data_IF_365404590315
#
_entry.id   IF_365404590315
#
_cell.length_a   1.000
_cell.length_b   1.000
_cell.length_c   1.000
_cell.angle_alpha   90.00
_cell.angle_beta   90.00
_cell.angle_gamma   90.00
#
_symmetry.space_group_name_H-M   'P 1'
#
loop_
_entity.id
_entity.type
_entity.pdbx_description
1 polymer ?
#
# COMPACT_ATOMS: atom_id res chain seq x y z
N UNK A 1 22.18 2.87 15.19
CA UNK A 1 22.53 1.59 15.00
C UNK A 1 21.58 0.41 15.46
N UNK A 2 20.03 0.60 15.36
CA UNK A 2 19.11 0.07 15.73
C UNK A 2 18.26 -0.52 14.13
N UNK A 3 19.14 -0.41 12.94
CA UNK A 3 18.44 -0.97 11.82
C UNK A 3 18.83 -2.73 11.67
N UNK A 4 20.32 -2.86 12.65
CA UNK A 4 21.16 -4.09 12.49
C UNK A 4 19.99 -5.12 13.53
N UNK A 5 19.00 -4.90 14.06
CA UNK A 5 18.64 -5.87 14.97
C UNK A 5 17.54 -6.73 14.11
N UNK A 6 16.79 -6.36 12.68
CA UNK A 6 15.77 -6.72 11.49
C UNK A 6 16.83 -7.76 10.82
N UNK A 7 17.18 -9.06 12.22
CA UNK A 7 17.85 -10.48 11.60
C UNK A 7 17.02 -10.79 10.29
N UNK A 8 17.11 -10.84 8.70
CA UNK A 8 16.70 -11.08 7.79
C UNK A 8 16.22 -10.22 6.39
N UNK A 9 16.45 -9.02 6.79
CA UNK A 9 16.73 -7.88 6.24
C UNK A 9 17.84 -7.95 5.19
N UNK A 10 17.62 -8.14 3.74
CA UNK A 10 19.00 -7.76 2.92
C UNK A 10 19.52 -6.87 3.08
N UNK A 11 21.16 -6.81 2.80
CA UNK A 11 22.00 -5.87 2.83
C UNK A 11 21.86 -4.45 2.34
N UNK A 12 22.34 -3.69 3.67
CA UNK A 12 21.65 -2.20 3.12
C UNK A 12 22.39 -1.48 1.80
N UNK A 13 22.13 -1.47 0.78
CA UNK A 13 22.02 -0.85 -0.19
C UNK A 13 22.53 0.91 -0.32
N UNK A 14 23.30 1.48 -0.54
CA UNK A 14 23.76 3.39 0.07
C UNK A 14 23.70 3.54 -1.44
N UNK A 15 22.67 4.51 -1.79
CA UNK A 15 22.95 5.23 -2.84
C UNK A 15 23.86 6.24 -3.12
N UNK A 16 24.41 6.75 -4.11
CA UNK A 16 25.75 7.76 -4.54
C UNK A 16 25.10 8.47 -3.78
N UNK A 17 24.09 9.46 -3.63
CA UNK A 17 23.63 10.86 -2.78
C UNK A 17 23.84 10.22 -1.34
N UNK A 18 24.26 9.44 -1.40
CA UNK A 18 24.21 8.49 0.69
C UNK A 18 22.21 8.43 1.13
N UNK A 19 21.50 8.08 0.44
CA UNK A 19 20.42 7.54 1.05
C UNK A 19 20.68 5.88 0.84
N UNK A 20 20.32 5.74 2.61
CA UNK A 20 20.70 4.10 2.66
C UNK A 20 19.00 3.54 2.44
N UNK A 21 19.39 1.87 1.75
CA UNK A 21 17.91 2.05 1.45
C UNK A 21 17.98 0.16 2.10
N UNK A 22 17.18 -0.14 2.73
CA UNK A 22 16.23 -1.32 3.08
C UNK A 22 14.92 -1.83 2.70
N UNK A 23 15.47 -3.22 2.41
CA UNK A 23 14.18 -4.00 1.89
C UNK A 23 13.45 -4.52 2.76
N UNK A 24 12.32 -5.07 2.65
CA UNK A 24 11.35 -6.04 2.79
C UNK A 24 11.22 -6.56 4.75
N UNK A 25 11.42 -5.60 5.12
CA UNK A 25 10.98 -5.58 6.66
C UNK A 25 9.63 -6.01 6.44
N UNK A 26 9.47 -6.43 7.43
CA UNK A 26 8.15 -7.59 7.69
C UNK A 26 7.39 -6.97 8.72
N UNK A 27 6.61 -6.43 8.66
CA UNK A 27 5.87 -5.20 9.26
C UNK A 27 4.65 -6.54 10.06
N UNK A 28 4.14 -6.87 10.99
CA UNK A 28 2.99 -7.52 11.77
C UNK A 28 1.84 -7.00 11.87
N UNK A 29 0.62 -7.23 11.39
CA UNK A 29 -0.10 -7.37 11.55
C UNK A 29 -1.39 -7.73 12.62
N UNK A 30 -2.44 -7.17 13.03
CA UNK A 30 -3.08 -7.83 14.03
C UNK A 30 -3.54 -9.21 14.52
N UNK A 31 -3.66 -9.92 12.78
CA UNK A 31 -3.20 -11.29 12.96
C UNK A 31 -2.38 -11.90 12.75
N UNK A 32 -1.45 -11.12 12.77
CA UNK A 32 -0.05 -12.04 12.42
C UNK A 32 0.29 -11.86 11.10
N UNK A 33 -0.08 -11.57 10.08
CA UNK A 33 0.45 -11.56 8.63
C UNK A 33 1.72 -10.63 8.57
N UNK A 34 2.31 -10.92 8.06
CA UNK A 34 3.28 -9.80 7.54
C UNK A 34 3.02 -8.98 6.19
N UNK A 35 3.51 -7.79 6.05
CA UNK A 35 3.54 -6.97 5.41
C UNK A 35 5.17 -6.59 5.42
N UNK A 36 5.52 -7.11 3.63
CA UNK A 36 6.94 -6.46 3.22
C UNK A 36 6.93 -4.87 2.89
N UNK A 37 7.88 -4.11 4.28
CA UNK A 37 7.95 -2.79 4.19
C UNK A 37 9.29 -2.35 3.28
N UNK A 38 9.33 -1.45 2.36
CA UNK A 38 10.81 -1.03 2.13
C UNK A 38 10.83 0.70 2.61
N UNK A 39 11.54 1.00 3.25
CA UNK A 39 13.03 2.29 3.56
C UNK A 39 13.56 2.76 2.60
N UNK A 40 13.57 4.39 2.33
CA UNK A 40 14.69 5.15 2.17
C UNK A 40 14.93 5.85 3.15
N UNK A 41 16.01 5.54 3.62
CA UNK A 41 16.51 6.25 5.10
C UNK A 41 17.39 7.97 4.76
N UNK A 42 17.16 9.16 5.25
CA UNK A 42 18.21 10.41 4.90
C UNK A 42 19.30 9.78 5.56
N UNK A 43 20.50 10.54 4.84
CA UNK A 43 21.85 11.07 5.95
C UNK A 43 21.65 11.54 7.13
N UNK A 44 22.71 10.71 7.71
CA UNK A 44 22.80 11.24 9.16
C UNK A 44 22.16 10.66 10.07
N UNK A 45 21.71 10.96 11.32
CA UNK A 45 20.51 10.22 12.47
C UNK A 45 20.04 10.97 12.71
N UNK A 46 19.06 10.01 12.94
CA UNK A 46 17.39 10.83 13.03
C UNK A 46 17.69 11.02 14.59
N UNK A 47 15.56 10.40 15.05
CA UNK A 47 15.13 9.78 14.02
C UNK A 47 14.13 10.94 13.06
N UNK A 48 13.70 10.20 12.27
CA UNK A 48 13.07 11.27 11.02
C UNK A 48 11.50 10.91 10.75
N UNK A 49 10.74 12.13 10.45
CA UNK A 49 8.98 11.81 9.50
C UNK A 49 9.15 10.56 8.58
N UNK A 50 8.03 10.01 8.17
CA UNK A 50 8.14 9.20 7.62
C UNK A 50 6.45 9.43 6.40
N UNK A 51 6.96 8.96 5.19
CA UNK A 51 6.17 9.49 4.32
C UNK A 51 5.82 8.12 3.78
N UNK A 52 4.36 7.31 3.80
CA UNK A 52 4.35 5.91 3.56
C UNK A 52 3.39 6.03 2.08
N UNK A 53 3.57 5.14 0.89
CA UNK A 53 2.63 4.65 -0.05
C UNK A 53 2.97 2.97 0.65
N UNK A 54 1.02 2.65 0.29
CA UNK A 54 0.39 1.33 1.08
C UNK A 54 -0.13 0.75 -0.82
N UNK A 55 0.03 -0.01 -1.38
CA UNK A 55 -0.24 -0.27 -2.65
C UNK A 55 -0.05 -1.96 -3.06
N UNK A 56 -1.33 -2.34 -3.76
CA UNK A 56 -1.07 -3.71 -4.01
C UNK A 56 -0.32 -3.99 -5.39
N UNK A 57 0.54 -3.17 -6.22
CA UNK A 57 1.62 -3.50 -6.88
C UNK A 57 2.84 -3.66 -7.39
N UNK A 58 3.16 -4.82 -6.34
CA UNK A 58 4.25 -5.49 -6.14
C UNK A 58 5.49 -4.28 -6.08
N UNK A 59 5.75 -4.05 -5.06
CA UNK A 59 6.47 -2.78 -4.99
C UNK A 59 8.27 -2.94 -5.59
N UNK A 60 8.37 -4.44 -5.71
CA UNK A 60 9.73 -5.15 -5.91
C UNK A 60 9.96 -4.89 -7.98
N UNK A 61 8.57 -5.15 -7.93
CA UNK A 61 8.79 -5.02 -9.80
C UNK A 61 8.85 -3.16 -10.45
N UNK A 62 8.41 -2.75 -9.63
CA UNK A 62 8.85 -0.94 -9.95
C UNK A 62 10.86 -1.14 -9.00
N UNK A 63 11.49 -0.15 -10.23
CA UNK A 63 12.87 0.36 -9.98
C UNK A 63 12.45 1.16 -8.70
N UNK A 64 13.33 0.76 -7.93
CA UNK A 64 12.83 1.00 -6.78
C UNK A 64 13.84 2.66 -6.21
N UNK A 65 15.38 2.45 -6.97
CA UNK A 65 16.01 3.83 -6.80
C UNK A 65 15.59 5.15 -7.35
N UNK A 66 14.84 5.21 -7.92
CA UNK A 66 14.42 6.32 -8.87
C UNK A 66 12.98 6.89 -8.40
N UNK A 67 12.23 6.73 -7.66
CA UNK A 67 11.28 7.23 -7.57
C UNK A 67 11.47 8.13 -6.24
N UNK A 68 9.43 8.76 -5.73
CA UNK A 68 9.65 9.98 -4.73
C UNK A 68 10.07 9.58 -3.31
N UNK A 69 10.43 7.72 -3.30
CA UNK A 69 10.88 8.09 -1.55
C UNK A 69 12.32 7.93 -1.39
N UNK A 70 12.66 8.23 -2.95
CA UNK A 70 14.37 8.12 -2.64
C UNK A 70 14.47 9.80 -2.79
N UNK A 71 13.62 10.82 -3.35
CA UNK A 71 13.79 11.96 -3.22
C UNK A 71 13.34 13.25 -1.63
N UNK A 72 12.16 11.83 -1.45
CA UNK A 72 11.85 12.47 0.02
C UNK A 72 13.02 12.11 1.07
N UNK A 73 13.94 11.22 0.89
CA UNK A 73 14.99 11.00 1.67
C UNK A 73 16.24 11.75 1.66
N UNK A 74 16.49 12.50 0.51
CA UNK A 74 17.04 13.45 0.33
C UNK A 74 16.55 14.38 0.81
N UNK A 75 15.70 15.07 1.40
CA UNK A 75 14.89 16.06 1.98
C UNK A 75 14.61 15.69 3.52
N UNK A 76 15.25 15.09 4.08
CA UNK A 76 14.80 14.75 5.57
C UNK A 76 13.56 13.60 6.16
N UNK A 77 13.04 12.95 5.05
CA UNK A 77 11.88 12.12 5.30
C UNK A 77 12.24 10.87 4.78
N UNK A 78 12.03 9.64 5.75
CA UNK A 78 12.12 8.24 5.36
C UNK A 78 10.92 8.08 4.49
N UNK A 79 11.12 7.78 3.22
CA UNK A 79 10.52 7.41 1.86
C UNK A 79 10.18 6.12 2.14
N UNK A 80 8.95 5.19 2.68
CA UNK A 80 8.59 4.48 3.16
C UNK A 80 7.64 3.70 1.57
N UNK A 81 7.60 2.45 1.25
CA UNK A 81 6.56 1.76 0.44
C UNK A 81 6.22 0.25 0.79
N UNK A 82 4.91 -0.35 1.36
CA UNK A 82 4.67 -1.45 1.65
C UNK A 82 3.33 -1.80 0.64
N UNK A 83 3.65 -3.53 0.21
CA UNK A 83 2.79 -4.21 -0.33
C UNK A 83 1.53 -4.37 0.21
N UNK A 84 0.46 -4.42 -0.41
CA UNK A 84 -0.86 -4.72 0.45
C UNK A 84 -0.81 -6.22 0.54
N UNK A 85 -1.50 -6.78 1.69
CA UNK A 85 -1.60 -8.32 1.76
C UNK A 85 -1.95 -9.07 0.87
N UNK A 86 -0.68 -10.18 0.53
CA UNK A 86 -1.39 -11.35 -0.75
C UNK A 86 -0.42 -10.49 -1.83
N UNK A 87 0.19 -9.40 -2.05
CA UNK A 87 0.72 -8.98 -3.14
C UNK A 87 2.72 -8.60 -3.21
N UNK A 88 3.40 -8.53 -4.03
CA UNK A 88 4.33 -8.86 -3.66
C UNK A 88 5.08 -9.56 -3.01
N UNK A 89 5.86 -9.17 -2.04
CA UNK A 89 7.02 -10.03 -0.83
C UNK A 89 5.70 -10.14 0.28
N UNK A 90 4.96 -9.31 0.54
CA UNK A 90 3.91 -9.90 1.64
C UNK A 90 2.56 -10.92 2.13
N UNK A 91 3.35 -11.25 3.24
CA UNK A 91 2.05 -12.12 3.09
C UNK A 91 0.29 -12.18 2.92
N UNK A 92 -0.40 -13.34 3.22
CA UNK A 92 -1.50 -13.57 2.67
C UNK A 92 -1.86 -13.72 1.46
N UNK A 93 -3.33 -13.57 1.27
CA UNK A 93 -4.07 -13.70 -0.18
C UNK A 93 -4.82 -11.92 -0.19
N UNK A 94 -4.71 -11.80 -1.61
CA UNK A 94 -5.47 -10.36 -1.93
C UNK A 94 -6.68 -11.12 -3.05
N UNK A 95 -8.09 -11.31 -2.45
CA UNK A 95 -9.17 -11.47 -2.91
C UNK A 95 -9.82 -10.59 -3.52
N UNK A 96 -9.84 -9.39 -3.34
CA UNK A 96 -10.30 -8.49 -3.79
C UNK A 96 -9.92 -6.57 -3.28
N UNK A 97 -10.19 -5.69 -3.88
CA UNK A 97 -9.49 -4.37 -3.34
C UNK A 97 -10.19 -3.74 -1.77
N UNK A 98 -9.66 -3.05 -1.38
CA UNK A 98 -10.14 -2.54 -0.33
C UNK A 98 -10.90 -3.05 0.48
N UNK A 99 -10.75 -4.05 0.94
CA UNK A 99 -11.50 -4.96 1.70
C UNK A 99 -10.79 -3.95 3.44
N UNK A 100 -11.96 -4.44 4.15
CA UNK A 100 -11.93 -4.26 5.95
C UNK A 100 -10.21 -4.18 6.12
N UNK A 101 -9.91 -6.05 6.14
CA UNK A 101 -8.59 -6.51 6.15
C UNK A 101 -7.57 -5.29 5.55
N UNK A 102 -7.57 -5.20 4.76
CA UNK A 102 -6.43 -4.18 4.03
C UNK A 102 -6.51 -2.53 4.66
N UNK A 103 -7.79 -2.08 4.92
CA UNK A 103 -7.92 -0.62 5.69
C UNK A 103 -6.69 -0.82 7.12
N UNK A 104 -7.32 -2.11 7.34
CA UNK A 104 -7.34 -2.20 9.44
C UNK A 104 -5.30 -2.16 8.94
N UNK A 105 -4.83 -3.19 7.91
CA UNK A 105 -3.63 -3.39 8.06
C UNK A 105 -2.94 -2.32 7.57
N UNK A 106 -3.40 -1.32 6.68
CA UNK A 106 -2.69 -0.03 7.07
C UNK A 106 -2.70 1.05 7.61
N UNK A 107 -3.75 0.67 9.08
CA UNK A 107 -3.55 1.45 10.37
C UNK A 107 -2.71 0.64 10.95
N UNK A 108 -2.26 -0.84 10.76
CA UNK A 108 -1.39 -1.36 11.79
C UNK A 108 -0.13 -1.42 11.24
N UNK A 109 0.23 -0.83 9.99
CA UNK A 109 1.60 -0.25 9.51
C UNK A 109 1.96 1.30 9.65
N UNK A 110 0.77 1.90 9.74
CA UNK A 110 1.19 3.33 10.54
C UNK A 110 1.77 2.83 11.71
N UNK A 111 0.83 2.54 12.90
CA UNK A 111 0.97 2.62 14.23
C UNK A 111 2.44 1.86 14.47
N UNK A 112 2.87 0.84 13.99
CA UNK A 112 4.14 -0.12 13.55
C UNK A 112 5.51 0.99 13.42
N UNK A 113 5.54 1.74 12.22
CA UNK A 113 6.02 2.33 12.06
C UNK A 113 6.42 3.39 12.59
N UNK A 114 5.47 4.25 13.36
CA UNK A 114 5.48 5.18 14.73
C UNK A 114 6.24 4.43 15.63
N UNK A 115 6.21 3.66 16.11
CA UNK A 115 6.57 3.10 17.16
C UNK A 115 8.42 2.62 16.80
N UNK A 116 8.65 3.14 15.93
CA UNK A 116 10.27 2.48 15.67
C UNK A 116 11.22 3.42 16.10
N UNK A 117 12.38 3.04 16.41
CA UNK A 117 13.33 4.08 17.25
C UNK A 117 13.83 4.76 16.06
N UNK A 118 13.74 4.74 14.68
CA UNK A 118 14.16 5.28 13.14
C UNK A 118 13.02 6.37 12.90
N UNK A 119 12.07 6.43 13.56
CA UNK A 119 10.89 6.99 13.09
C UNK A 119 10.96 8.08 14.54
N UNK A 120 10.47 9.49 14.14
CA UNK A 120 10.38 10.39 15.18
C UNK A 120 8.16 10.52 15.49
N UNK A 121 8.04 9.33 15.23
CA UNK A 121 6.55 9.35 15.52
C UNK A 121 5.13 10.20 15.02
N UNK A 122 5.70 10.42 13.61
CA UNK A 122 5.22 10.89 12.72
C UNK A 122 4.68 10.44 11.17
N UNK A 123 3.53 10.12 10.63
CA UNK A 123 3.92 9.00 9.84
C UNK A 123 2.77 9.86 8.73
N UNK A 124 3.06 10.15 7.61
CA UNK A 124 2.33 11.00 6.74
C UNK A 124 1.77 9.75 5.64
N UNK A 125 0.79 9.80 4.70
CA UNK A 125 0.06 8.59 3.96
C UNK A 125 0.25 9.23 2.08
N UNK A 126 0.53 8.99 0.88
CA UNK A 126 0.51 9.74 0.08
C UNK A 126 0.41 8.06 -1.06
N UNK A 127 -0.28 8.59 -2.04
CA UNK A 127 -0.19 7.96 -3.77
C UNK A 127 -1.14 8.30 -4.70
N UNK A 128 -0.46 7.92 -5.54
CA UNK A 128 -2.03 7.93 -6.57
C UNK A 128 -2.52 6.79 -6.49
N UNK A 129 -3.97 6.81 -7.73
CA UNK A 129 -4.56 5.69 -7.91
C UNK A 129 -5.49 5.15 -6.80
N UNK A 130 -4.84 3.54 -6.46
CA UNK A 130 -4.45 2.76 -5.48
C UNK A 130 -4.86 3.68 -4.18
N UNK A 131 -3.39 4.35 -4.33
CA UNK A 131 -2.11 4.47 -2.60
C UNK A 131 -3.30 6.03 -2.89
N UNK A 132 -3.58 6.47 -2.96
CA UNK A 132 -4.92 7.54 -3.31
C UNK A 132 -5.78 7.05 -2.47
N UNK A 133 -6.76 5.58 -2.93
CA UNK A 133 -7.88 5.53 -1.62
C UNK A 133 -7.30 4.60 -0.57
N UNK A 134 -6.08 4.30 -0.29
CA UNK A 134 -5.53 3.36 0.56
C UNK A 134 -5.61 4.53 1.62
N UNK A 135 -4.86 5.52 1.19
CA UNK A 135 -4.47 6.64 2.04
C UNK A 135 -5.49 7.56 2.61
N UNK A 136 -6.78 7.87 2.07
CA UNK A 136 -7.93 8.12 2.39
C UNK A 136 -9.03 6.97 3.28
N UNK A 137 -8.92 5.93 2.94
CA UNK A 137 -9.70 4.76 3.85
C UNK A 137 -9.30 4.52 5.15
N UNK A 138 -7.46 4.27 5.48
CA UNK A 138 -6.69 4.42 6.18
C UNK A 138 -6.92 5.66 7.21
N UNK A 139 -7.05 7.02 6.38
CA UNK A 139 -7.63 7.72 7.47
C UNK A 139 -8.58 8.44 7.85
N UNK A 140 -9.43 7.88 7.59
CA UNK A 140 -10.84 7.15 7.99
C UNK A 140 -10.85 6.42 9.34
N UNK A 141 -9.82 5.35 9.65
CA UNK A 141 -9.80 4.78 10.51
C UNK A 141 -8.86 5.56 12.21
N UNK A 142 -8.61 6.69 11.48
CA UNK A 142 -7.90 7.71 12.27
C UNK A 142 -7.05 7.39 13.22
N UNK A 143 -5.97 6.37 12.44
CA UNK A 143 -4.36 6.24 13.70
C UNK A 143 -4.05 7.03 14.01
N UNK A 144 -3.91 7.18 15.42
CA UNK A 144 -3.06 8.46 16.07
C UNK A 144 -1.68 9.26 15.63
N UNK A 145 -0.93 8.24 15.20
CA UNK A 145 0.29 8.78 14.31
C UNK A 145 0.32 8.99 13.05
N UNK A 146 -0.79 9.02 12.18
CA UNK A 146 -0.97 9.75 11.16
C UNK A 146 -1.23 10.78 11.05
N UNK A 147 -0.16 12.18 10.84
CA UNK A 147 -0.52 13.15 10.58
C UNK A 147 -1.13 14.31 9.84
N UNK A 148 -0.97 13.65 8.06
CA UNK A 148 -1.11 14.60 7.40
C UNK A 148 -0.97 13.18 6.28
N UNK A 149 -2.26 13.40 4.90
CA UNK A 149 -2.73 12.53 4.01
C UNK A 149 -2.61 12.97 2.51
N UNK A 150 -1.93 12.96 1.75
CA UNK A 150 -1.62 13.88 0.43
C UNK A 150 -2.03 12.76 -0.44
N UNK A 151 -3.14 12.06 -1.11
CA UNK A 151 -3.75 11.62 -2.08
C UNK A 151 -4.21 12.22 -3.49
N UNK A 152 -3.77 11.57 -4.21
CA UNK A 152 -4.00 12.28 -5.71
C UNK A 152 -4.78 10.85 -6.76
N UNK A 153 -5.69 11.68 -7.70
CA UNK A 153 -5.88 10.99 -8.73
C UNK A 153 -6.88 9.79 -8.08
N UNK A 154 -7.46 9.76 -7.76
CA UNK A 154 -8.85 8.95 -6.57
C UNK A 154 -10.16 9.32 -6.80
N UNK A 155 -10.70 8.73 -6.41
CA UNK A 155 -12.56 9.41 -5.97
C UNK A 155 -12.62 8.73 -4.50
N UNK A 156 -13.47 9.91 -3.99
CA UNK A 156 -14.54 9.20 -2.95
C UNK A 156 -15.55 8.10 -3.18
N UNK A 157 -16.06 7.69 -4.13
CA UNK A 157 -17.19 7.18 -4.63
C UNK A 157 -16.60 5.68 -6.01
N UNK A 158 -16.64 4.45 -5.15
CA UNK A 158 -16.48 3.65 -6.00
C UNK A 158 -16.89 3.25 -6.71
N UNK A 159 -18.60 3.45 -6.58
CA UNK A 159 -19.34 3.47 -7.91
C UNK A 159 -19.63 4.54 -9.08
N UNK A 160 -20.08 5.16 -8.40
CA UNK A 160 -20.63 6.76 -9.23
C UNK A 160 -19.42 7.34 -9.69
N UNK A 161 -18.13 6.95 -9.75
CA UNK A 161 -16.95 8.06 -10.16
C UNK A 161 -16.01 7.30 -10.04
N UNK A 162 -15.16 6.18 -10.55
CA UNK A 162 -14.57 5.25 -10.37
C UNK A 162 -13.58 4.76 -11.38
N UNK A 163 -13.04 3.66 -11.66
CA UNK A 163 -12.11 3.20 -12.67
C UNK A 163 -13.06 2.22 -13.30
N UNK A 164 -13.96 1.21 -12.78
CA UNK A 164 -15.00 0.21 -12.52
C UNK A 164 -16.27 0.34 -13.20
N UNK A 165 -17.20 1.53 -12.50
CA UNK A 165 -18.81 1.80 -12.53
C UNK A 165 -18.11 3.77 -12.66
N UNK A 166 -19.45 4.76 -13.58
CA UNK A 166 -19.15 5.41 -14.00
C UNK A 166 -20.71 6.31 -13.96
N UNK A 167 -21.36 6.81 -13.18
CA UNK A 167 -22.62 7.13 -13.08
C UNK A 167 -23.56 6.09 -13.64
N UNK A 168 -22.97 4.77 -12.83
CA UNK A 168 -23.86 3.51 -12.97
C UNK A 168 -23.68 2.57 -14.14
N UNK A 169 -22.89 3.36 -15.17
CA UNK A 169 -22.26 2.48 -16.15
C UNK A 169 -20.61 1.43 -15.95
N UNK A 170 -20.73 0.46 -16.18
CA UNK A 170 -19.64 -0.73 -16.64
C UNK A 170 -18.72 -0.13 -17.27
N UNK A 171 -17.43 -0.14 -17.09
CA UNK A 171 -16.31 0.68 -17.60
C UNK A 171 -15.59 -0.49 -18.09
N UNK A 172 -16.29 -1.41 -19.13
CA UNK A 172 -15.70 -2.73 -19.69
C UNK A 172 -14.55 -2.61 -20.01
N UNK A 173 -14.08 -1.85 -20.95
CA UNK A 173 -12.78 -1.50 -21.47
C UNK A 173 -11.74 -1.79 -20.29
N UNK A 174 -11.90 -0.68 -19.26
CA UNK A 174 -10.96 -0.61 -18.40
C UNK A 174 -10.90 -1.33 -17.10
N UNK A 175 -11.95 -2.32 -17.01
CA UNK A 175 -11.56 -3.64 -16.27
C UNK A 175 -11.54 -4.97 -17.25
N UNK A 176 -11.99 -5.10 -18.30
CA UNK A 176 -11.60 -6.30 -19.14
C UNK A 176 -10.04 -5.98 -19.87
N UNK A 177 -9.91 -4.58 -20.47
CA UNK A 177 -8.70 -4.50 -21.29
C UNK A 177 -7.58 -3.77 -21.02
N UNK A 178 -7.49 -3.67 -19.33
CA UNK A 178 -6.56 -2.75 -18.57
C UNK A 178 -6.20 -3.34 -17.18
N UNK A 179 -7.10 -2.79 -16.62
CA UNK A 179 -7.09 -2.50 -15.07
C UNK A 179 -7.05 -3.88 -14.44
N UNK A 180 -8.43 -4.31 -14.61
CA UNK A 180 -8.95 -5.62 -13.90
C UNK A 180 -8.07 -7.22 -14.04
N UNK A 181 -7.57 -7.10 -15.87
CA UNK A 181 -6.63 -8.25 -16.05
C UNK A 181 -5.13 -8.03 -15.29
N UNK A 182 -5.18 -6.36 -15.80
CA UNK A 182 -3.40 -6.15 -14.80
C UNK A 182 -3.42 -6.46 -13.24
N UNK A 183 -4.49 -6.47 -12.45
CA UNK A 183 -4.72 -7.01 -10.85
C UNK A 183 -4.43 -8.29 -11.22
N UNK A 184 -5.54 -9.25 -12.16
CA UNK A 184 -5.65 -10.67 -11.71
C UNK A 184 -4.04 -11.48 -12.38
N UNK A 185 -3.53 -10.71 -13.23
CA UNK A 185 -1.96 -11.34 -13.16
C UNK A 185 -0.72 -10.91 -12.65
N UNK A 186 -1.21 -9.47 -11.94
CA UNK A 186 -0.27 -9.42 -10.78
C UNK A 186 -0.26 -9.90 -9.62
N UNK A 187 -1.84 -10.63 -8.98
CA UNK A 187 -1.64 -11.32 -8.00
C UNK A 187 -1.34 -12.79 -8.10
N UNK A 188 -1.47 -13.02 -9.33
CA UNK A 188 -0.88 -14.73 -9.99
C UNK A 188 0.44 -14.77 -10.14
N UNK A 189 1.29 -13.80 -10.16
CA UNK A 189 2.93 -13.82 -10.21
C UNK A 189 3.35 -14.11 -8.43
N UNK A 190 4.48 -15.15 -8.51
CA UNK A 190 4.89 -15.18 -7.58
C UNK A 190 5.54 -14.24 -6.78
N UNK A 191 6.04 -14.74 -5.17
CA UNK A 191 6.54 -13.74 -4.41
C UNK A 191 8.06 -13.92 -5.09
N UNK A 192 8.72 -12.61 -4.65
CA UNK A 192 10.48 -12.75 -5.25
C UNK A 192 10.89 -13.83 -4.55
N UNK A 193 11.57 -14.71 -5.59
CA UNK A 193 12.49 -15.92 -4.16
C UNK A 193 13.52 -15.31 -3.20
N UNK A 194 13.85 -14.51 -3.97
CA UNK A 194 14.67 -13.32 -3.63
C UNK A 194 15.20 -13.24 -1.88
N UNK A 195 13.62 -12.90 -1.37
CA UNK A 195 13.23 -12.31 -0.60
C UNK A 195 12.29 -13.12 0.37
N UNK A 196 11.59 -14.13 -0.37
CA UNK A 196 10.84 -14.93 0.38
C UNK A 196 11.24 -16.20 0.81
N UNK A 197 12.79 -16.26 0.36
CA UNK A 197 13.20 -17.58 0.81
C UNK A 197 12.86 -18.71 -0.18
N UNK A 198 13.25 -19.85 0.51
CA UNK A 198 12.83 -20.96 0.00
C UNK A 198 11.26 -21.55 0.59
N UNK A 199 10.69 -20.82 0.79
CA UNK A 199 9.26 -21.23 0.96
C UNK A 199 8.53 -20.52 -0.73
N UNK A 200 9.33 -19.42 -1.12
CA UNK A 200 8.68 -18.79 -2.39
C UNK A 200 7.32 -19.77 -3.41
N UNK A 201 7.90 -20.89 -3.27
CA UNK A 201 6.89 -21.83 -4.28
C UNK A 201 5.75 -22.02 -3.93
N UNK A 202 5.80 -22.85 -2.04
CA UNK A 202 4.88 -22.60 -1.72
C UNK A 202 3.58 -21.53 -1.18
N UNK A 203 4.52 -20.05 -0.88
CA UNK A 203 3.38 -19.47 -1.09
C UNK A 203 3.18 -18.82 -2.40
N UNK A 204 3.58 -18.68 -3.01
CA UNK A 204 3.28 -18.81 -4.37
C UNK A 204 1.60 -19.57 -5.03
N UNK A 205 1.94 -20.82 -4.52
CA UNK A 205 0.52 -22.09 -4.28
C UNK A 205 -0.44 -21.79 -4.00
N UNK A 206 0.25 -21.41 -2.49
CA UNK A 206 -1.08 -20.92 -1.39
C UNK A 206 -2.09 -19.47 -2.19
N UNK A 207 -0.90 -18.67 -2.33
CA UNK A 207 -1.46 -17.74 -3.08
C UNK A 207 -2.76 -17.71 -4.78
N UNK A 208 -2.17 -18.80 -5.46
CA UNK A 208 -2.83 -19.18 -6.84
C UNK A 208 -3.98 -19.88 -6.73
N UNK A 209 -3.86 -21.17 -5.12
CA UNK A 209 -5.21 -21.38 -5.10
C UNK A 209 -6.27 -20.47 -4.37
N UNK A 210 -5.72 -19.80 -3.86
CA UNK A 210 -6.80 -17.95 -2.71
C UNK A 210 -6.88 -17.15 -3.90
N UNK A 211 -6.22 -17.48 -5.34
CA UNK A 211 -6.72 -15.92 -6.16
C UNK A 211 -8.10 -16.10 -7.09
N UNK A 212 -8.90 -14.86 -6.73
CA UNK A 212 -9.82 -14.76 -6.93
C UNK A 212 -10.12 -14.13 -7.69
N UNK A 213 -10.05 -14.01 -9.14
CA UNK A 213 -10.23 -12.86 -9.75
C UNK A 213 -11.48 -11.23 -9.82
N UNK A 214 -10.87 -10.69 -9.51
CA UNK A 214 -11.47 -9.37 -8.83
C UNK A 214 -13.33 -9.03 -9.57
N UNK A 215 -12.60 -9.03 -11.02
CA UNK A 215 -13.35 -8.94 -11.66
C UNK A 215 -14.97 -9.72 -11.64
N UNK A 216 -14.84 -11.21 -11.13
CA UNK A 216 -15.97 -11.83 -11.28
C UNK A 216 -16.65 -11.06 -9.77
N UNK A 217 -16.20 -10.43 -8.87
CA UNK A 217 -16.52 -10.11 -7.67
C UNK A 217 -17.31 -8.24 -8.24
N UNK A 218 -16.49 -7.70 -8.63
CA UNK A 218 -17.14 -6.15 -9.47
C UNK A 218 -18.32 -6.67 -10.45
N UNK A 219 -18.64 -7.73 -11.39
CA UNK A 219 -19.83 -8.16 -12.31
C UNK A 219 -20.57 -8.64 -11.20
N UNK A 220 -20.23 -9.23 -10.36
CA UNK A 220 -21.49 -9.72 -9.02
C UNK A 220 -22.42 -8.30 -8.57
N UNK A 221 -21.59 -7.75 -8.28
CA UNK A 221 -22.09 -6.36 -8.03
C UNK A 221 -22.38 -4.92 -8.90
N UNK A 222 -23.45 -5.28 -9.79
CA UNK A 222 -23.51 -4.48 -11.15
C UNK A 222 -24.56 -2.93 -10.43
N UNK A 223 -25.07 -3.04 -9.10
CA UNK A 223 -25.56 -1.86 -8.75
C UNK A 223 -25.18 -1.42 -7.16
N UNK A 224 -25.37 0.18 -7.58
CA UNK A 224 -25.10 0.43 -5.98
C UNK A 224 -25.36 0.31 -5.10
N UNK A 225 -24.66 -0.38 -3.48
CA UNK A 225 -25.07 -1.32 -2.46
C UNK A 225 -23.50 -1.23 -1.57
N UNK A 226 -23.53 -2.01 -0.86
CA UNK A 226 -23.11 -2.03 0.25
C UNK A 226 -21.57 -2.67 -0.08
N UNK A 227 -21.39 -3.40 -0.95
CA UNK A 227 -19.97 -3.70 -1.61
C UNK A 227 -19.41 -2.29 -2.35
N UNK A 228 -19.64 -1.69 -2.90
CA UNK A 228 -19.06 -0.58 -3.51
C UNK A 228 -18.71 0.47 -2.24
N UNK A 229 -19.81 0.56 -1.13
CA UNK A 229 -19.27 1.18 0.00
C UNK A 229 -18.74 0.88 0.82
N UNK A 230 -17.97 -0.11 1.06
CA UNK A 230 -17.05 -1.09 1.09
C UNK A 230 -15.47 -0.39 0.47
N UNK A 231 -14.52 0.93 1.20
CA UNK A 231 -13.67 1.44 0.27
C UNK A 231 -14.27 2.60 -0.36
N UNK A 232 -15.69 3.12 -0.47
CA UNK A 232 -16.04 4.65 -0.07
C UNK A 232 -16.26 4.98 0.89
N UNK A 233 -15.48 6.56 0.66
CA UNK A 233 -15.42 7.64 1.64
C UNK A 233 -16.53 8.38 1.64
N UNK A 234 -17.51 8.39 0.90
CA UNK A 234 -18.81 9.87 0.81
C UNK A 234 -19.42 10.02 1.66
N UNK A 235 -19.68 8.59 2.69
CA UNK A 235 -20.57 8.63 3.57
C UNK A 235 -19.72 8.94 4.48
N UNK A 236 -18.39 8.85 4.54
CA UNK A 236 -17.63 8.88 6.47
C UNK A 236 -16.69 10.43 5.79
N UNK A 237 -16.45 11.23 5.62
CA UNK A 237 -15.75 12.67 5.42
C UNK A 237 -15.53 12.97 7.13
N UNK A 238 -16.45 12.79 7.51
CA UNK A 238 -16.29 13.41 9.33
C UNK A 238 -15.67 12.50 10.07
N UNK A 239 -15.26 11.44 9.71
CA UNK A 239 -14.48 10.64 10.33
C UNK A 239 -13.04 10.56 10.04
N UNK A 240 -12.22 11.57 8.86
CA UNK A 240 -10.99 12.01 8.65
C UNK A 240 -11.03 12.98 9.66
N UNK A 241 -10.08 12.74 10.41
CA UNK A 241 -9.67 14.18 11.49
C UNK A 241 -7.93 14.79 10.56
N UNK A 242 -7.67 13.62 10.37
CA UNK A 242 -6.29 14.13 9.49
C UNK A 242 -6.68 15.10 8.44
N UNK A 243 -5.79 16.09 8.50
CA UNK A 243 -4.84 17.21 7.39
C UNK A 243 -4.56 16.67 5.97
N UNK A 244 -5.50 16.87 4.80
CA UNK A 244 -5.21 16.59 4.24
C UNK A 244 -5.00 17.36 2.46
N UNK A 245 -3.70 17.10 1.95
CA UNK A 245 -3.60 18.27 0.65
C UNK A 245 -4.50 17.02 -0.43
N UNK A 246 -5.12 17.41 -0.91
CA UNK A 246 -5.97 16.88 -2.10
C UNK A 246 -4.98 17.64 -4.08
N UNK A 247 -4.50 16.78 -4.17
CA UNK A 247 -4.50 16.63 -5.39
C UNK A 247 -4.65 16.19 -6.77
N UNK A 248 -5.54 17.13 -7.69
CA UNK A 248 -6.37 16.29 -8.93
C UNK A 248 -6.61 17.29 -10.13
N UNK A 249 -6.25 16.20 -11.29
CA UNK A 249 -6.51 17.69 -12.33
C UNK A 249 -7.39 17.82 -13.42
N UNK A 250 -7.58 18.74 -14.14
CA UNK A 250 -8.87 18.78 -15.03
C UNK A 250 -8.77 18.71 -15.97
#
# INVERSE_FOLDING_TARGET
>A
MAVETYSGVLPLAVSSDGVRFVKNIMVPTRDGTKLALDIHVPRGEGPWPVILTYIPYRKDDQRPLTGMQNHWAQHGYIGARVDCRGTGSSEGSNDDEYRPVEQFDGFDVVEWIADQEWCDGKVAMTGGSYGGFTSVQVAALAPPHLVTIIPWNFTDDRYTDDCHYRGGAWRCYYDIGAYGCSMIGMNAMPPYPEYSGARWAELWEERFEQNVPYLLTWLANQTDGEYWRLGSIRDRYHEIKTPALLIGGW
#
